data_IF_820420842884
#
_entry.id   IF_820420842884
#
_cell.length_a   1.000
_cell.length_b   1.000
_cell.length_c   1.000
_cell.angle_alpha   90.00
_cell.angle_beta   90.00
_cell.angle_gamma   90.00
#
_symmetry.space_group_name_H-M   'P 1'
#
loop_
_entity.id
_entity.type
_entity.pdbx_description
1 polymer ?
#
# COMPACT_ATOMS: atom_id res chain seq x y z
N UNK A 1 -2.03 14.91 3.59
CA UNK A 1 -1.33 16.10 4.76
C UNK A 1 -0.38 16.57 3.69
N UNK A 2 -0.67 17.98 2.79
CA UNK A 2 0.19 18.78 2.29
C UNK A 2 0.69 19.68 2.73
N UNK A 3 2.05 19.41 2.83
CA UNK A 3 2.96 20.81 3.49
C UNK A 3 2.82 21.83 1.78
N UNK A 4 2.78 23.01 1.96
CA UNK A 4 2.47 24.36 1.11
C UNK A 4 3.33 25.50 1.51
N UNK A 5 4.66 25.44 1.25
CA UNK A 5 5.17 26.22 1.72
C UNK A 5 5.12 27.50 -0.04
N UNK A 6 4.98 28.97 0.05
CA UNK A 6 4.80 29.68 -1.09
C UNK A 6 6.06 29.96 -2.04
N UNK A 7 5.27 30.26 -3.16
CA UNK A 7 5.64 31.21 -4.22
C UNK A 7 6.19 30.10 -5.13
N UNK A 8 5.75 30.12 -6.60
CA UNK A 8 6.08 29.62 -7.77
C UNK A 8 7.24 28.81 -8.28
N UNK A 9 7.59 27.52 -7.61
CA UNK A 9 8.15 26.59 -8.35
C UNK A 9 7.09 25.29 -8.49
N UNK A 10 7.01 24.29 -9.23
CA UNK A 10 6.09 23.37 -9.18
C UNK A 10 7.01 22.22 -8.04
N UNK A 11 6.85 22.11 -6.83
CA UNK A 11 7.42 21.19 -5.92
C UNK A 11 6.94 20.07 -6.15
N UNK A 12 7.98 19.43 -6.11
CA UNK A 12 7.52 17.93 -6.48
C UNK A 12 6.41 17.15 -5.46
N UNK A 13 5.53 17.37 -5.51
CA UNK A 13 3.93 16.89 -4.89
C UNK A 13 4.29 15.83 -5.24
N UNK A 14 4.45 15.10 -3.76
CA UNK A 14 4.43 13.81 -3.26
C UNK A 14 2.76 13.58 -2.85
N UNK A 15 2.27 11.97 -3.21
CA UNK A 15 1.11 12.44 -3.17
C UNK A 15 0.83 10.49 -2.28
N UNK A 16 0.60 11.34 -1.29
CA UNK A 16 0.56 9.47 -0.52
C UNK A 16 -0.70 8.68 -0.83
N UNK A 17 -1.32 7.12 -0.75
CA UNK A 17 -2.38 6.99 -1.21
C UNK A 17 -2.57 5.77 -0.20
N UNK A 18 -3.66 6.05 0.63
CA UNK A 18 -4.24 4.86 1.35
C UNK A 18 -5.61 4.47 0.87
N UNK A 19 -6.10 3.50 0.40
CA UNK A 19 -5.17 2.53 0.09
C UNK A 19 -5.00 2.43 -1.72
N UNK A 20 -5.03 1.49 -2.29
CA UNK A 20 -5.02 1.51 -3.89
C UNK A 20 -6.04 0.51 -4.04
N UNK A 21 -6.02 0.32 -5.76
CA UNK A 21 -7.45 -0.42 -6.20
C UNK A 21 -7.13 -1.80 -5.94
N UNK A 22 -5.91 -2.45 -5.80
CA UNK A 22 -5.47 -3.63 -5.53
C UNK A 22 -6.08 -4.05 -4.30
N UNK A 23 -5.98 -3.48 -3.13
CA UNK A 23 -6.61 -3.99 -1.94
C UNK A 23 -8.22 -3.70 -2.14
N UNK A 24 -8.57 -3.83 -2.94
CA UNK A 24 -10.09 -3.77 -3.45
C UNK A 24 -10.11 -4.79 -3.76
N UNK A 25 -9.54 -5.71 -5.35
CA UNK A 25 -9.11 -6.43 -5.52
C UNK A 25 -9.48 -7.67 -4.82
N UNK A 26 -8.17 -7.46 -3.77
CA UNK A 26 -8.15 -8.90 -2.68
C UNK A 26 -9.09 -8.95 -1.96
N UNK A 27 -9.73 -7.66 -1.20
CA UNK A 27 -10.85 -7.31 -0.52
C UNK A 27 -12.64 -7.80 -0.93
N UNK A 28 -12.55 -7.85 -1.94
CA UNK A 28 -13.87 -8.14 -2.94
C UNK A 28 -14.05 -10.01 -3.09
N UNK A 29 -12.65 -10.43 -3.33
CA UNK A 29 -12.60 -12.01 -3.63
C UNK A 29 -12.78 -12.32 -1.73
N UNK A 30 -12.29 -11.64 -0.89
CA UNK A 30 -12.13 -12.20 0.19
C UNK A 30 -13.48 -12.13 0.99
N UNK A 31 -14.35 -11.26 0.73
CA UNK A 31 -15.25 -10.80 1.51
C UNK A 31 -16.94 -11.67 0.75
N UNK A 32 -16.46 -11.12 -0.39
CA UNK A 32 -18.24 -11.76 -1.03
C UNK A 32 -17.47 -12.68 -2.24
N UNK A 33 -16.23 -13.14 -1.94
CA UNK A 33 -16.07 -14.29 -2.72
C UNK A 33 -15.87 -14.27 -4.26
N UNK A 34 -15.89 -13.11 -5.20
CA UNK A 34 -15.31 -12.59 -6.47
C UNK A 34 -14.86 -11.46 -6.57
N UNK A 35 -14.05 -11.20 -7.54
CA UNK A 35 -13.74 -9.82 -8.49
C UNK A 35 -14.46 -9.53 -9.12
N UNK A 36 -14.91 -8.23 -9.79
CA UNK A 36 -15.30 -8.16 -11.17
C UNK A 36 -14.42 -7.88 -12.76
N UNK A 37 -14.47 -8.04 -13.45
CA UNK A 37 -13.62 -7.39 -14.71
C UNK A 37 -13.07 -5.89 -14.19
N UNK A 38 -14.27 -5.18 -13.78
CA UNK A 38 -14.04 -4.07 -14.25
C UNK A 38 -12.70 -3.59 -12.85
N UNK A 39 -13.13 -4.36 -11.96
CA UNK A 39 -11.83 -4.00 -10.58
C UNK A 39 -11.23 -4.54 -10.99
N UNK A 40 -10.90 -5.72 -11.70
CA UNK A 40 -9.75 -6.15 -12.53
C UNK A 40 -8.44 -5.30 -13.29
N UNK A 41 -10.01 -4.33 -14.48
CA UNK A 41 -9.13 -3.97 -15.47
C UNK A 41 -8.76 -2.36 -14.28
N UNK A 42 -8.89 -1.82 -13.58
CA UNK A 42 -8.92 -0.56 -12.80
C UNK A 42 -7.11 -1.10 -12.60
N UNK A 43 -6.80 -2.03 -11.88
CA UNK A 43 -6.17 -2.54 -11.42
C UNK A 43 -4.82 -2.46 -12.37
N UNK A 44 -4.81 -3.10 -13.62
CA UNK A 44 -4.06 -3.41 -14.07
C UNK A 44 -3.77 -1.28 -14.89
N UNK A 45 -4.53 -1.06 -14.98
CA UNK A 45 -4.46 0.27 -15.83
C UNK A 45 -3.95 1.09 -14.84
N UNK A 46 -4.43 0.56 -13.43
CA UNK A 46 -3.41 1.81 -12.68
C UNK A 46 -2.13 1.81 -11.92
N UNK A 47 -1.79 0.44 -12.21
CA UNK A 47 -0.47 0.11 -11.34
C UNK A 47 0.91 0.29 -11.68
N UNK A 48 0.56 1.36 -12.39
CA UNK A 48 2.22 1.88 -13.05
C UNK A 48 1.97 3.70 -12.80
N UNK A 49 0.46 4.15 -12.35
CA UNK A 49 0.76 4.94 -11.31
C UNK A 49 1.39 5.48 -10.49
N UNK A 50 2.09 4.70 -9.42
CA UNK A 50 2.12 4.20 -8.13
C UNK A 50 3.69 4.34 -8.20
N UNK A 51 4.54 5.19 -8.16
CA UNK A 51 5.77 5.52 -8.33
C UNK A 51 6.72 4.49 -7.17
N UNK A 52 6.05 3.74 -6.04
CA UNK A 52 6.92 3.45 -5.03
C UNK A 52 5.46 2.74 -4.10
N UNK A 53 5.41 1.52 -3.68
CA UNK A 53 4.47 0.65 -2.64
C UNK A 53 5.39 0.67 -1.78
N UNK A 54 4.70 0.93 -0.43
CA UNK A 54 5.18 0.69 0.78
C UNK A 54 4.21 -0.48 1.16
N UNK A 55 4.42 -1.96 1.46
CA UNK A 55 3.93 -2.99 1.94
C UNK A 55 4.08 -3.31 3.78
N UNK A 56 3.19 -2.77 4.54
CA UNK A 56 2.73 -3.55 5.78
C UNK A 56 2.72 -4.91 6.00
N UNK A 57 3.63 -5.56 6.85
CA UNK A 57 3.18 -6.92 6.98
C UNK A 57 2.06 -7.20 8.06
N UNK A 58 1.42 -8.10 8.61
CA UNK A 58 0.06 -8.38 9.02
C UNK A 58 0.29 -9.03 10.52
N UNK A 59 2.01 -8.36 10.82
CA UNK A 59 2.25 -9.18 12.13
C UNK A 59 1.93 -8.26 13.60
N UNK A 60 1.76 -6.96 13.08
CA UNK A 60 0.78 -5.95 14.20
C UNK A 60 -0.35 -7.43 14.87
N UNK A 61 0.29 -7.13 16.33
CA UNK A 61 -1.26 -7.65 17.00
C UNK A 61 -2.00 -7.04 16.84
N UNK A 62 -3.51 -7.83 16.97
CA UNK A 62 -4.68 -7.72 16.61
C UNK A 62 -5.40 -6.05 17.73
N UNK A 63 -5.72 -5.31 17.65
CA UNK A 63 -6.09 -4.09 18.59
C UNK A 63 -7.81 -4.17 17.70
N UNK A 64 -8.90 -4.56 18.64
CA UNK A 64 -10.27 -4.21 18.38
C UNK A 64 -10.60 -3.14 17.81
N UNK A 65 -11.16 -2.75 16.67
CA UNK A 65 -11.59 -1.65 16.21
C UNK A 65 -13.37 -1.66 15.27
N UNK A 66 -14.13 -0.75 15.33
CA UNK A 66 -15.05 -1.28 14.70
C UNK A 66 -15.32 -1.42 13.28
N UNK A 67 -14.09 -0.72 12.62
CA UNK A 67 -13.56 -1.03 11.15
C UNK A 67 -13.09 -2.01 10.33
N UNK A 68 -12.27 -2.66 11.13
CA UNK A 68 -11.08 -3.39 10.90
C UNK A 68 -11.97 -5.09 10.53
N UNK A 69 -11.52 -5.86 9.56
CA UNK A 69 -11.82 -7.29 9.14
C UNK A 69 -10.78 -8.25 9.49
N UNK A 70 -11.02 -9.71 9.58
CA UNK A 70 -10.24 -10.61 10.04
C UNK A 70 -9.22 -10.44 11.63
N UNK A 71 -10.16 -10.40 12.47
CA UNK A 71 -9.62 -10.55 14.12
C UNK A 71 -8.85 -11.81 13.84
N UNK A 72 -8.81 -13.11 13.16
CA UNK A 72 -8.06 -14.33 13.37
C UNK A 72 -6.78 -13.75 12.27
N UNK A 73 -5.46 -14.54 13.29
CA UNK A 73 -3.90 -14.45 12.69
C UNK A 73 -4.11 -14.71 11.51
N UNK A 74 -4.39 -16.16 11.39
CA UNK A 74 -4.31 -16.91 10.27
C UNK A 74 -4.96 -16.09 8.73
N UNK A 75 -6.26 -15.50 9.22
CA UNK A 75 -6.86 -15.02 8.20
C UNK A 75 -6.33 -14.28 7.41
N UNK A 76 -5.70 -12.97 8.33
CA UNK A 76 -4.74 -12.07 7.37
C UNK A 76 -3.62 -12.52 7.45
N UNK A 77 -2.54 -13.35 7.79
CA UNK A 77 -1.68 -14.23 6.83
C UNK A 77 -1.98 -14.78 5.77
N UNK A 78 -3.50 -15.43 5.19
CA UNK A 78 -3.98 -15.76 4.28
C UNK A 78 -4.58 -14.53 3.16
N UNK A 79 -4.78 -13.58 3.55
CA UNK A 79 -5.26 -12.44 3.15
C UNK A 79 -3.95 -11.57 2.41
N UNK A 80 -2.62 -11.57 2.95
CA UNK A 80 -1.25 -10.81 2.82
C UNK A 80 -1.08 -11.79 1.93
N UNK A 81 -0.85 -13.37 2.06
CA UNK A 81 -0.06 -14.31 0.75
C UNK A 81 -1.26 -14.29 -0.73
N UNK A 82 -2.43 -14.42 -0.26
CA UNK A 82 -3.14 -13.53 -1.88
C UNK A 82 -2.74 -12.18 -2.15
N UNK A 83 -2.42 -11.01 -1.78
CA UNK A 83 -1.85 -9.73 -1.91
C UNK A 83 -0.65 -9.97 -2.39
N UNK A 84 0.53 -11.17 -1.77
CA UNK A 84 1.69 -10.83 -2.18
C UNK A 84 1.63 -11.73 -3.85
N UNK A 85 1.03 -12.84 -3.72
CA UNK A 85 0.64 -13.19 -4.95
C UNK A 85 0.09 -12.76 -6.41
N UNK A 86 -0.90 -11.51 -5.76
CA UNK A 86 -1.12 -10.52 -7.05
C UNK A 86 0.26 -9.47 -7.12
N UNK A 87 0.68 -9.39 -6.49
CA UNK A 87 1.39 -8.21 -7.08
C UNK A 87 2.68 -9.02 -7.51
N UNK A 88 3.29 -10.32 -7.55
CA UNK A 88 3.52 -11.44 -8.33
C UNK A 88 2.97 -11.41 -9.62
N UNK A 89 1.84 -11.45 -10.01
CA UNK A 89 1.30 -11.83 -11.06
C UNK A 89 1.21 -10.49 -11.59
N UNK A 90 0.91 -9.79 -11.15
CA UNK A 90 1.43 -7.64 -11.92
C UNK A 90 2.46 -7.62 -11.97
N UNK A 91 3.66 -7.90 -11.52
CA UNK A 91 5.01 -7.57 -11.54
C UNK A 91 4.60 -6.06 -10.73
N UNK A 92 4.05 -6.03 -9.75
CA UNK A 92 4.28 -4.59 -8.88
C UNK A 92 5.32 -4.84 -8.32
N UNK A 93 6.26 -4.06 -8.30
CA UNK A 93 7.23 -4.33 -7.06
C UNK A 93 6.98 -3.01 -6.11
N UNK A 94 7.25 -3.99 -4.43
CA UNK A 94 7.20 -2.51 -3.61
C UNK A 94 8.20 -3.36 -2.64
N UNK A 95 8.22 -2.24 -1.63
CA UNK A 95 9.14 -2.32 -0.16
C UNK A 95 8.51 -2.60 0.78
N UNK A 96 8.64 -4.44 1.57
CA UNK A 96 8.03 -4.67 2.70
C UNK A 96 8.94 -4.43 3.33
N UNK A 97 7.81 -3.95 4.55
CA UNK A 97 7.97 -2.83 6.35
C UNK A 97 7.69 -4.57 7.02
N UNK A 98 8.66 -4.38 7.66
CA UNK A 98 8.40 -5.31 9.29
C UNK A 98 8.64 -4.57 10.56
N UNK A 99 8.46 -5.87 11.28
CA UNK A 99 8.84 -4.80 12.53
C UNK A 99 7.29 -4.14 13.67
N UNK A 100 8.11 -3.24 14.69
CA UNK A 100 6.72 -2.56 15.27
C UNK A 100 6.69 -1.09 14.50
N UNK A 101 5.82 -0.81 15.15
CA UNK A 101 5.16 0.80 14.44
C UNK A 101 6.57 1.47 14.40
N UNK A 102 7.17 1.88 15.17
CA UNK A 102 8.46 2.72 15.06
C UNK A 102 9.33 2.24 13.94
N UNK A 103 9.97 0.79 14.54
CA UNK A 103 10.86 0.08 12.80
C UNK A 103 9.83 0.70 11.65
N UNK A 104 8.32 0.66 11.27
CA UNK A 104 8.04 0.15 9.76
C UNK A 104 8.39 1.95 9.09
N UNK A 105 7.60 2.76 10.55
CA UNK A 105 7.92 4.17 10.03
C UNK A 105 9.02 5.12 9.75
N UNK A 106 10.20 4.37 10.46
CA UNK A 106 11.39 5.12 10.11
C UNK A 106 12.02 3.96 9.01
N UNK A 107 11.68 3.28 8.56
CA UNK A 107 12.06 2.14 7.79
C UNK A 107 11.28 3.00 6.02
N UNK A 108 9.79 3.05 6.22
CA UNK A 108 9.19 3.70 5.02
C UNK A 108 9.93 5.25 4.80
N UNK A 109 9.96 5.73 6.09
CA UNK A 109 11.00 7.71 5.78
C UNK A 109 12.42 7.16 4.78
N UNK A 110 13.31 6.07 5.55
CA UNK A 110 14.28 5.87 4.68
C UNK A 110 14.41 5.79 3.54
N UNK A 111 13.19 4.57 2.52
CA UNK A 111 12.89 4.16 1.72
C UNK A 111 12.84 5.84 0.53
N UNK A 112 11.50 6.11 1.29
CA UNK A 112 11.45 7.54 0.53
C UNK A 112 12.60 8.48 0.40
N UNK A 113 13.39 8.88 1.57
CA UNK A 113 14.08 9.88 1.43
C UNK A 113 15.61 9.20 -0.03
N UNK A 114 15.58 7.64 0.15
CA UNK A 114 16.31 7.58 -0.77
C UNK A 114 16.06 7.40 -2.17
N UNK A 115 14.63 7.25 -2.35
CA UNK A 115 14.12 8.04 -3.72
C UNK A 115 14.14 9.18 -4.60
N UNK A 116 15.56 10.32 -3.50
CA UNK A 116 15.63 11.56 -4.44
C UNK A 116 14.66 13.02 -4.52
N UNK A 117 13.17 11.92 -4.79
CA UNK A 117 12.43 12.94 -4.37
C UNK A 117 12.12 14.14 -4.32
N UNK A 118 12.66 14.24 -3.08
CA UNK A 118 13.01 15.56 -2.58
C UNK A 118 13.96 16.63 -2.51
N UNK A 119 14.91 16.02 -3.69
CA UNK A 119 16.70 16.88 -3.88
C UNK A 119 15.80 17.16 -5.09
N UNK A 120 15.80 19.01 -4.72
CA UNK A 120 15.93 19.75 -5.95
C UNK A 120 17.37 19.53 -6.52
N UNK A 121 17.76 19.82 -7.83
CA UNK A 121 19.06 20.24 -8.42
C UNK A 121 18.08 21.93 -9.73
#
# INVERSE_FOLDING_TARGET
MLLSGNDNQFENNIIFCDTSPLITDIWSDTLIGYTTNEVKEIVVSTKDNYKLYLFLDCNIKWVEDEVRFLPVENDRLIFQEKLLKRCQELGIQYHFLQGDYESRENNAKNIIIQQEWFLKK
#
